data_IF_982106400835
#
_entry.id   IF_982106400835
#
_cell.length_a   1.000
_cell.length_b   1.000
_cell.length_c   1.000
_cell.angle_alpha   90.00
_cell.angle_beta   90.00
_cell.angle_gamma   90.00
#
_symmetry.space_group_name_H-M   'P 1'
#
loop_
_entity.id
_entity.type
_entity.pdbx_description
1 polymer ?
#
# COMPACT_ATOMS: atom_id res chain seq x y z
N UNK A 1 0.31 -8.79 -6.47
CA UNK A 1 -0.37 -9.24 -5.56
C UNK A 1 0.48 -9.61 -3.87
N UNK A 2 1.72 -10.81 -4.22
CA UNK A 2 2.71 -10.89 -3.31
C UNK A 2 2.81 -10.19 -2.42
N UNK A 3 4.05 -9.68 -2.77
CA UNK A 3 4.80 -8.10 -2.58
C UNK A 3 3.10 -7.12 -1.21
N UNK A 4 2.31 -6.82 -2.11
CA UNK A 4 1.25 -6.22 -1.06
C UNK A 4 0.59 -7.04 -0.18
N UNK A 5 0.98 -8.69 -0.01
CA UNK A 5 0.22 -9.16 1.22
C UNK A 5 1.22 -8.72 2.03
N UNK A 6 2.79 -9.25 1.95
CA UNK A 6 3.51 -9.14 2.99
C UNK A 6 3.44 -7.48 3.79
N UNK A 7 3.26 -6.72 2.95
CA UNK A 7 2.78 -5.53 3.35
C UNK A 7 2.41 -5.05 4.35
N UNK A 8 0.70 -6.32 3.98
CA UNK A 8 -0.54 -6.06 4.72
C UNK A 8 -0.10 -7.04 5.95
N UNK A 9 0.60 -8.38 5.97
CA UNK A 9 0.93 -8.90 6.69
C UNK A 9 1.82 -8.46 8.09
N UNK A 10 2.66 -7.97 7.67
CA UNK A 10 3.99 -6.75 8.46
C UNK A 10 2.81 -6.10 9.26
N UNK A 11 1.56 -5.88 8.94
CA UNK A 11 0.59 -4.84 9.91
C UNK A 11 -1.02 -5.27 10.51
N UNK A 12 -0.73 -6.95 10.36
CA UNK A 12 -2.19 -7.55 10.59
C UNK A 12 -3.09 -6.56 10.07
N UNK A 13 -3.05 -5.82 8.34
CA UNK A 13 -4.00 -5.37 7.86
C UNK A 13 -5.11 -6.59 7.58
N UNK A 14 -6.37 -6.76 8.01
CA UNK A 14 -7.26 -7.25 7.34
C UNK A 14 -7.70 -7.14 5.95
N UNK A 15 -7.78 -8.36 4.97
CA UNK A 15 -7.80 -8.12 3.74
C UNK A 15 -9.16 -8.81 2.87
N UNK A 16 -10.53 -7.98 2.27
CA UNK A 16 -10.84 -8.90 1.45
C UNK A 16 -10.65 -8.88 0.47
N UNK A 17 -10.76 -10.03 0.11
CA UNK A 17 -10.53 -10.91 -1.66
C UNK A 17 -11.62 -10.91 -2.46
N UNK A 18 -11.32 -10.01 -3.34
CA UNK A 18 -12.52 -10.00 -4.69
C UNK A 18 -11.50 -10.60 -6.06
N UNK A 19 -12.69 -11.87 -6.29
CA UNK A 19 -11.89 -12.43 -7.42
C UNK A 19 -12.78 -12.30 -8.70
N UNK A 20 -11.79 -11.14 -9.46
CA UNK A 20 -12.66 -10.28 -10.51
C UNK A 20 -12.80 -11.19 -12.07
N UNK A 21 -13.68 -10.78 -12.69
CA UNK A 21 -13.72 -11.15 -14.40
C UNK A 21 -14.29 -12.40 -14.42
N UNK A 22 -15.24 -12.80 -13.56
CA UNK A 22 -16.65 -13.96 -13.73
C UNK A 22 -16.89 -14.23 -15.27
N UNK A 23 -17.09 -13.11 -15.52
CA UNK A 23 -17.56 -13.15 -16.87
C UNK A 23 -16.60 -13.44 -18.30
N UNK A 24 -15.13 -14.05 -17.97
CA UNK A 24 -14.21 -14.68 -18.66
C UNK A 24 -14.35 -16.10 -17.79
N UNK A 25 -13.77 -16.73 -19.02
CA UNK A 25 -12.95 -18.44 -18.94
C UNK A 25 -12.00 -17.79 -17.98
N UNK A 26 -11.64 -18.67 -16.99
CA UNK A 26 -10.43 -18.57 -16.13
C UNK A 26 -10.36 -20.08 -15.07
N UNK A 27 -9.09 -19.58 -14.06
CA UNK A 27 -8.87 -21.14 -13.34
C UNK A 27 -10.43 -21.58 -12.40
N UNK A 28 -10.35 -22.87 -12.42
CA UNK A 28 -11.32 -23.60 -11.16
C UNK A 28 -11.48 -22.22 -9.95
N UNK A 29 -12.66 -22.17 -9.74
CA UNK A 29 -12.84 -21.24 -8.20
C UNK A 29 -12.13 -22.11 -6.75
N UNK A 30 -12.05 -23.34 -6.81
CA UNK A 30 -11.08 -23.82 -5.58
C UNK A 30 -9.75 -23.79 -5.87
N UNK A 31 -9.26 -23.56 -7.57
CA UNK A 31 -7.75 -24.08 -7.37
C UNK A 31 -7.67 -22.37 -7.47
N UNK A 32 -8.51 -21.51 -7.86
CA UNK A 32 -7.87 -19.85 -7.01
C UNK A 32 -8.21 -19.80 -5.57
N UNK A 33 -8.69 -20.66 -4.82
CA UNK A 33 -9.00 -20.38 -3.63
C UNK A 33 -7.41 -21.00 -3.02
N UNK A 34 -7.16 -22.49 -3.16
CA UNK A 34 -5.90 -22.88 -3.31
C UNK A 34 -4.44 -21.85 -3.31
N UNK A 35 -4.36 -21.77 -4.73
CA UNK A 35 -3.53 -20.57 -5.13
C UNK A 35 -3.68 -19.47 -4.49
N UNK A 36 -4.68 -19.08 -3.75
CA UNK A 36 -4.74 -17.41 -3.04
C UNK A 36 -4.11 -17.93 -1.55
N UNK A 37 -4.50 -19.64 -0.86
CA UNK A 37 -3.73 -19.63 0.59
C UNK A 37 -2.18 -19.86 0.34
N UNK A 38 -1.93 -20.35 -1.13
CA UNK A 38 -0.32 -20.89 -0.96
C UNK A 38 0.22 -19.47 -0.80
N UNK A 39 0.01 -18.93 -2.02
CA UNK A 39 0.92 -17.82 -2.86
C UNK A 39 1.00 -16.21 -1.47
N UNK A 40 -0.02 -16.19 -1.32
CA UNK A 40 -0.44 -15.01 -0.05
C UNK A 40 -0.57 -15.10 1.65
N UNK A 41 0.00 -16.32 1.69
CA UNK A 41 -0.18 -17.25 3.04
C UNK A 41 -1.03 -16.68 3.60
N UNK A 42 -2.55 -16.77 3.81
CA UNK A 42 -3.32 -16.37 4.18
C UNK A 42 -4.92 -17.31 3.79
N UNK A 43 -4.96 -17.54 5.06
CA UNK A 43 -6.26 -18.96 5.03
C UNK A 43 -7.83 -17.42 4.69
N UNK A 44 -8.35 -18.61 3.40
CA UNK A 44 -9.35 -17.88 2.64
C UNK A 44 -10.95 -18.44 3.65
N UNK A 45 -11.90 -17.81 3.24
CA UNK A 45 -13.31 -18.17 3.30
C UNK A 45 -13.89 -17.46 2.24
N UNK A 46 -14.48 -18.54 1.58
CA UNK A 46 -15.85 -18.27 0.25
C UNK A 46 -16.82 -17.34 1.53
N UNK A 47 -16.96 -15.90 1.35
CA UNK A 47 -18.43 -15.96 0.97
C UNK A 47 -19.93 -15.44 0.45
N UNK A 48 -19.10 -15.55 -1.07
CA UNK A 48 -20.08 -15.49 -2.30
C UNK A 48 -19.26 -16.74 -2.68
N UNK A 49 -20.13 -17.63 -4.13
CA UNK A 49 -19.72 -18.55 -4.66
C UNK A 49 -19.92 -18.73 -6.25
N UNK A 50 -19.35 -18.31 -7.24
CA UNK A 50 -19.76 -18.27 -8.50
C UNK A 50 -20.40 -19.20 -9.41
N UNK A 51 -21.13 -19.20 -9.49
CA UNK A 51 -22.20 -20.31 -10.94
C UNK A 51 -21.81 -20.14 -12.24
N UNK A 52 -20.78 -20.80 -12.61
CA UNK A 52 -20.20 -21.26 -13.88
C UNK A 52 -18.99 -20.07 -13.79
N UNK A 53 -18.55 -19.99 -15.14
CA UNK A 53 -17.84 -18.75 -15.68
C UNK A 53 -17.73 -18.60 -17.05
N UNK A 54 -16.93 -17.18 -17.94
CA UNK A 54 -16.74 -16.85 -18.75
C UNK A 54 -18.55 -17.07 -19.42
N UNK A 55 -18.70 -17.41 -20.56
CA UNK A 55 -20.64 -17.57 -21.31
C UNK A 55 -21.10 -18.22 -20.35
N UNK A 56 -20.96 -18.92 -19.70
CA UNK A 56 -21.91 -19.98 -18.95
C UNK A 56 -22.29 -19.47 -17.12
N UNK A 57 -21.83 -18.08 -17.19
CA UNK A 57 -21.48 -17.39 -15.65
C UNK A 57 -23.02 -16.58 -15.53
N UNK A 58 -23.79 -17.78 -14.62
CA UNK A 58 -25.17 -16.84 -14.45
C UNK A 58 -25.59 -16.21 -13.15
N UNK A 59 -23.92 -15.94 -12.02
CA UNK A 59 -24.23 -15.29 -10.91
C UNK A 59 -23.30 -15.83 -9.69
N UNK A 60 -23.66 -15.53 -8.98
CA UNK A 60 -23.14 -15.41 -7.66
C UNK A 60 -23.49 -15.82 -6.50
N UNK A 61 -23.97 -17.13 -6.15
CA UNK A 61 -24.69 -17.07 -4.79
C UNK A 61 -24.33 -16.61 -3.40
N UNK A 62 -24.56 -15.14 -2.89
CA UNK A 62 -23.91 -15.00 -2.01
C UNK A 62 -24.10 -15.74 -0.57
N UNK A 63 -23.36 -16.74 0.21
CA UNK A 63 -22.91 -17.48 1.66
C UNK A 63 -23.30 -16.63 2.22
N UNK A 64 -23.08 -15.93 2.92
CA UNK A 64 -22.97 -14.58 3.98
C UNK A 64 -24.48 -14.28 4.02
N UNK A 65 -24.91 -13.34 3.42
CA UNK A 65 -26.28 -13.68 3.73
C UNK A 65 -28.02 -14.38 2.59
N UNK A 66 -27.37 -15.59 2.51
CA UNK A 66 -28.28 -16.65 1.70
C UNK A 66 -28.90 -16.14 0.35
N UNK A 67 -27.88 -15.38 -0.37
CA UNK A 67 -29.01 -14.62 -1.22
C UNK A 67 -28.04 -15.42 -2.68
N UNK A 68 -29.53 -15.28 -3.90
CA UNK A 68 -28.88 -15.93 -5.33
C UNK A 68 -28.92 -14.43 -5.54
N UNK A 69 -27.89 -14.28 -6.76
CA UNK A 69 -27.59 -13.27 -7.04
C UNK A 69 -27.07 -13.58 -8.71
N UNK A 70 -28.23 -13.30 -9.63
CA UNK A 70 -28.27 -13.58 -11.14
C UNK A 70 -27.74 -12.69 -11.87
N UNK A 71 -26.28 -12.84 -12.79
CA UNK A 71 -26.02 -12.36 -13.72
C UNK A 71 -26.68 -11.57 -14.67
N UNK A 72 -26.60 -10.59 -15.15
CA UNK A 72 -27.18 -10.08 -16.35
C UNK A 72 -26.43 -9.27 -16.97
N UNK A 73 -25.82 -9.44 -18.14
CA UNK A 73 -24.74 -8.52 -19.03
C UNK A 73 -25.38 -6.82 -19.38
N UNK A 74 -25.03 -6.18 -18.06
CA UNK A 74 -25.35 -4.99 -18.51
C UNK A 74 -24.36 -4.14 -17.38
N UNK A 75 -24.15 -2.90 -18.22
CA UNK A 75 -23.03 -1.73 -17.04
C UNK A 75 -24.44 -0.49 -16.68
N UNK A 76 -25.54 -0.67 -16.40
CA UNK A 76 -26.59 0.28 -16.16
C UNK A 76 -27.38 0.12 -14.99
N UNK A 77 -27.43 -1.28 -14.48
CA UNK A 77 -28.46 -1.82 -13.51
C UNK A 77 -27.82 -2.86 -12.84
N UNK A 78 -27.91 -2.26 -11.07
CA UNK A 78 -27.99 -3.58 -10.41
C UNK A 78 -28.80 -4.61 -10.46
N UNK A 79 -28.05 -6.20 -10.24
CA UNK A 79 -28.63 -7.00 -10.90
C UNK A 79 -30.17 -7.22 -10.15
N UNK A 80 -31.15 -7.97 -10.31
CA UNK A 80 -31.93 -8.46 -9.37
C UNK A 80 -31.32 -9.45 -8.52
N UNK A 81 -31.68 -9.39 -7.09
CA UNK A 81 -31.37 -10.15 -5.97
C UNK A 81 -32.52 -11.18 -5.89
N UNK A 82 -32.34 -11.80 -5.85
CA UNK A 82 -33.59 -13.20 -5.35
C UNK A 82 -33.23 -13.60 -4.07
N UNK A 83 -34.25 -13.36 -2.65
CA UNK A 83 -33.87 -14.30 -1.61
C UNK A 83 -33.70 -15.34 -1.67
N UNK A 84 -32.71 -16.14 -1.33
CA UNK A 84 -32.66 -18.00 -1.82
C UNK A 84 -32.26 -18.51 -0.53
N UNK A 85 -32.59 -18.70 0.74
CA UNK A 85 -31.88 -19.57 1.64
C UNK A 85 -31.86 -21.05 1.62
N UNK A 86 -32.82 -21.44 0.59
CA UNK A 86 -32.50 -23.20 0.58
C UNK A 86 -32.11 -23.21 -0.37
N UNK A 87 -30.51 -23.68 -1.01
CA UNK A 87 -30.06 -23.90 -1.81
C UNK A 87 -30.57 -25.42 -2.24
N UNK A 88 -30.78 -26.46 -1.36
CA UNK A 88 -31.69 -27.42 -1.98
C UNK A 88 -33.17 -27.79 -2.28
N UNK A 89 -33.89 -26.41 -2.59
CA UNK A 89 -34.85 -26.38 -3.02
C UNK A 89 -34.94 -26.12 -4.56
N UNK A 90 -35.71 -27.46 -5.19
CA UNK A 90 -36.62 -27.28 -6.56
C UNK A 90 -36.06 -26.26 -7.24
N UNK A 91 -36.60 -24.80 -6.40
CA UNK A 91 -36.77 -23.52 -7.33
C UNK A 91 -35.46 -22.75 -8.00
N UNK A 92 -34.78 -23.74 -7.28
CA UNK A 92 -32.92 -23.03 -8.01
C UNK A 92 -33.53 -22.86 -9.14
N UNK A 93 -33.35 -24.19 -9.96
CA UNK A 93 -33.80 -24.64 -11.48
C UNK A 93 -34.68 -23.76 -12.39
N UNK A 94 -35.36 -23.07 -11.66
CA UNK A 94 -36.41 -22.13 -12.23
C UNK A 94 -35.22 -20.81 -12.81
N UNK A 95 -34.28 -20.68 -11.85
CA UNK A 95 -33.31 -19.80 -12.01
C UNK A 95 -31.80 -19.80 -13.06
N UNK A 96 -31.37 -21.19 -12.39
CA UNK A 96 -29.89 -21.69 -13.42
C UNK A 96 -30.46 -23.25 -13.78
N UNK A 97 -29.51 -23.37 -14.49
CA UNK A 97 -29.37 -24.71 -15.57
C UNK A 97 -29.46 -25.66 -14.48
N UNK A 98 -30.23 -27.38 -14.21
CA UNK A 98 -30.01 -27.68 -13.70
C UNK A 98 -29.04 -28.92 -13.51
N UNK A 99 -27.88 -28.72 -14.26
CA UNK A 99 -26.14 -29.42 -14.03
C UNK A 99 -25.54 -28.06 -13.05
N UNK A 100 -25.91 -26.45 -13.44
CA UNK A 100 -25.15 -25.86 -12.49
C UNK A 100 -26.19 -25.51 -11.00
N UNK A 101 -27.28 -25.96 -10.62
CA UNK A 101 -27.52 -26.25 -9.78
C UNK A 101 -26.77 -27.38 -8.86
N UNK A 102 -27.15 -28.86 -9.40
CA UNK A 102 -26.21 -29.61 -8.96
C UNK A 102 -24.71 -29.16 -8.60
N UNK A 103 -24.06 -28.67 -9.40
CA UNK A 103 -22.62 -28.22 -9.25
C UNK A 103 -22.56 -26.95 -7.85
N UNK A 104 -23.38 -26.27 -7.95
CA UNK A 104 -23.42 -25.50 -6.67
C UNK A 104 -23.92 -26.03 -5.51
N UNK A 105 -24.64 -26.47 -5.25
CA UNK A 105 -25.16 -27.66 -4.36
C UNK A 105 -23.84 -28.56 -3.65
N UNK A 106 -23.31 -28.76 -4.80
CA UNK A 106 -22.14 -29.70 -4.12
C UNK A 106 -20.91 -28.98 -4.15
N UNK A 107 -20.63 -28.13 -4.30
CA UNK A 107 -19.48 -27.02 -4.05
C UNK A 107 -19.87 -26.35 -2.93
N UNK A 108 -20.96 -25.77 -2.36
CA UNK A 108 -21.60 -25.51 -1.37
C UNK A 108 -21.14 -26.29 0.04
N UNK A 109 -21.72 -27.53 -0.13
CA UNK A 109 -21.52 -28.54 0.82
C UNK A 109 -19.75 -28.67 1.09
N UNK A 110 -19.36 -28.64 0.04
CA UNK A 110 -18.19 -28.74 0.47
C UNK A 110 -17.58 -27.23 0.55
N UNK A 111 -17.92 -26.69 0.65
CA UNK A 111 -17.40 -25.36 1.56
C UNK A 111 -17.68 -25.59 2.90
N UNK A 112 -18.59 -25.30 3.03
CA UNK A 112 -19.11 -25.86 4.42
C UNK A 112 -18.49 -27.17 5.47
N UNK A 113 -18.04 -28.08 4.51
CA UNK A 113 -17.14 -29.48 5.18
C UNK A 113 -15.97 -28.98 5.06
N UNK A 114 -15.30 -28.21 3.99
CA UNK A 114 -13.58 -28.11 4.82
C UNK A 114 -13.15 -26.30 5.26
N UNK A 115 -14.26 -25.34 4.54
CA UNK A 115 -13.33 -24.25 5.34
C UNK A 115 -14.78 -23.64 6.41
N UNK A 116 -13.80 -23.24 7.63
CA UNK A 116 -14.12 -22.84 8.79
C UNK A 116 -15.43 -21.85 8.46
N UNK A 117 -16.33 -21.90 9.70
CA UNK A 117 -17.51 -20.79 9.92
C UNK A 117 -16.82 -19.14 9.91
N UNK A 118 -17.42 -18.31 8.68
CA UNK A 118 -16.56 -17.16 9.28
C UNK A 118 -17.23 -16.27 10.39
N UNK A 119 -15.69 -16.29 11.06
CA UNK A 119 -15.70 -15.23 12.76
C UNK A 119 -14.78 -13.67 12.13
N UNK A 120 -15.45 -12.77 12.45
CA UNK A 120 -15.10 -11.22 12.37
C UNK A 120 -13.67 -10.73 13.22
N UNK A 121 -13.77 -11.79 14.09
CA UNK A 121 -12.31 -11.36 15.42
C UNK A 121 -11.36 -11.92 14.47
N UNK A 122 -11.54 -13.24 13.76
CA UNK A 122 -10.37 -14.04 13.20
C UNK A 122 -10.03 -12.86 11.68
N UNK A 123 -10.76 -11.95 10.88
CA UNK A 123 -10.63 -11.68 9.84
C UNK A 123 -9.87 -10.16 10.40
N UNK A 124 -10.61 -9.83 11.70
CA UNK A 124 -10.03 -8.77 12.52
C UNK A 124 -8.56 -8.34 12.90
N UNK A 125 -8.06 -9.86 13.11
CA UNK A 125 -6.64 -10.11 13.29
C UNK A 125 -5.72 -10.64 12.04
N UNK A 126 -6.34 -10.48 10.89
CA UNK A 126 -5.52 -10.88 9.53
C UNK A 126 -5.24 -12.59 9.31
N UNK A 127 -6.05 -13.03 10.05
CA UNK A 127 -5.64 -15.11 9.94
C UNK A 127 -6.89 -15.65 9.02
N UNK A 128 -7.95 -14.70 8.47
CA UNK A 128 -8.51 -15.39 6.89
C UNK A 128 -8.84 -14.13 6.74
N UNK A 129 -9.27 -14.30 5.33
CA UNK A 129 -9.74 -13.48 4.51
C UNK A 129 -11.40 -13.73 4.27
N UNK A 130 -12.01 -13.18 3.98
CA UNK A 130 -13.20 -13.24 3.00
C UNK A 130 -13.21 -13.35 1.38
N UNK A 131 -13.55 -13.98 1.04
CA UNK A 131 -13.61 -14.17 -0.71
C UNK A 131 -15.10 -13.61 -1.35
N UNK A 132 -14.94 -12.88 -2.17
CA UNK A 132 -16.30 -12.34 -2.64
C UNK A 132 -15.41 -12.99 -4.12
N UNK A 133 -16.75 -13.31 -5.19
CA UNK A 133 -16.81 -13.37 -6.49
C UNK A 133 -17.49 -12.76 -7.50
N UNK A 134 -17.01 -11.84 -8.67
CA UNK A 134 -17.90 -11.50 -9.68
C UNK A 134 -17.03 -10.42 -10.56
N UNK A 135 -17.61 -9.50 -11.35
CA UNK A 135 -16.81 -9.26 -12.49
C UNK A 135 -17.48 -7.50 -12.40
N UNK A 136 -16.34 -6.91 -12.21
CA UNK A 136 -16.33 -5.22 -11.64
C UNK A 136 -16.86 -4.32 -13.18
N UNK A 137 -16.41 -5.00 -14.06
CA UNK A 137 -16.72 -4.49 -15.25
C UNK A 137 -18.01 -4.30 -15.66
N UNK A 138 -19.18 -5.30 -15.41
CA UNK A 138 -20.44 -5.61 -15.69
C UNK A 138 -21.28 -5.09 -14.20
N UNK A 139 -20.34 -4.14 -13.46
CA UNK A 139 -20.84 -4.05 -11.48
C UNK A 139 -21.36 -5.23 -11.08
N UNK A 140 -21.23 -6.30 -11.12
CA UNK A 140 -21.56 -7.21 -10.64
C UNK A 140 -20.25 -7.84 -9.54
N UNK A 141 -21.39 -8.37 -8.25
CA UNK A 141 -20.59 -8.54 -6.90
C UNK A 141 -20.12 -7.61 -5.87
N UNK A 142 -20.02 -6.71 -6.85
CA UNK A 142 -19.25 -5.12 -6.16
C UNK A 142 -20.11 -4.64 -5.00
N UNK A 143 -21.38 -4.85 -5.06
CA UNK A 143 -22.43 -4.42 -4.05
C UNK A 143 -22.51 -4.98 -3.14
N UNK A 144 -21.95 -6.14 -3.09
CA UNK A 144 -22.09 -7.79 -2.02
C UNK A 144 -20.96 -7.60 -1.05
N UNK A 145 -19.71 -7.31 -1.71
CA UNK A 145 -18.37 -6.66 -1.62
C UNK A 145 -18.14 -5.22 -0.39
N UNK A 146 -19.02 -4.64 -0.70
CA UNK A 146 -19.29 -2.97 -0.30
C UNK A 146 -20.46 -3.14 1.38
N UNK A 147 -21.11 -3.91 0.85
CA UNK A 147 -22.10 -4.19 2.20
C UNK A 147 -21.84 -5.24 3.27
N UNK A 148 -20.66 -6.01 2.43
CA UNK A 148 -19.85 -6.80 3.97
C UNK A 148 -19.03 -6.16 4.43
N UNK A 149 -18.05 -4.94 3.45
CA UNK A 149 -16.80 -4.03 3.85
C UNK A 149 -17.22 -2.92 5.29
N UNK A 150 -18.83 -2.52 4.48
CA UNK A 150 -18.83 -1.57 5.68
C UNK A 150 -19.38 -2.17 7.04
N UNK A 151 -19.78 -3.89 6.81
CA UNK A 151 -20.32 -4.39 8.75
C UNK A 151 -19.05 -5.21 9.15
N UNK A 152 -17.92 -5.62 8.57
CA UNK A 152 -16.83 -6.47 8.96
C UNK A 152 -15.77 -5.16 9.06
N UNK A 153 -15.43 -4.19 8.18
CA UNK A 153 -14.26 -3.34 8.18
C UNK A 153 -13.87 -2.65 9.48
N UNK A 154 -12.53 -2.55 10.22
CA UNK A 154 -12.33 -2.34 11.32
C UNK A 154 -12.87 -0.70 11.08
N UNK A 155 -13.23 0.38 11.82
CA UNK A 155 -13.33 1.81 12.43
C UNK A 155 -11.64 2.39 12.62
N UNK A 156 -11.12 3.44 12.31
CA UNK A 156 -10.17 3.89 13.05
C UNK A 156 -9.58 2.99 14.23
N UNK A 157 -8.18 2.62 14.23
CA UNK A 157 -7.56 1.31 15.07
C UNK A 157 -6.86 2.82 15.89
N UNK A 158 -6.16 2.08 17.21
CA UNK A 158 -5.36 3.39 17.79
C UNK A 158 -4.18 2.66 17.02
N UNK A 159 -3.08 3.53 17.20
CA UNK A 159 -1.72 3.89 16.48
C UNK A 159 -0.43 3.84 17.51
N UNK A 160 0.47 3.19 17.22
CA UNK A 160 1.58 3.78 18.02
C UNK A 160 2.43 4.76 17.28
N UNK A 161 2.61 5.33 18.40
CA UNK A 161 3.67 6.76 17.91
C UNK A 161 4.91 6.00 19.16
N UNK A 162 5.96 6.91 19.15
CA UNK A 162 7.48 6.44 20.04
C UNK A 162 7.17 6.31 21.82
N UNK A 163 5.97 7.27 21.63
CA UNK A 163 5.94 7.90 23.10
C UNK A 163 4.79 6.94 24.05
N UNK A 164 3.68 6.63 23.23
CA UNK A 164 2.34 5.68 23.58
C UNK A 164 1.47 5.50 22.40
N UNK A 165 0.90 4.80 22.33
CA UNK A 165 -0.12 4.22 21.64
C UNK A 165 -1.31 5.52 21.93
N UNK A 166 -1.88 5.69 20.66
CA UNK A 166 -2.39 6.90 20.76
C UNK A 166 -4.22 6.48 20.06
N UNK A 167 -5.21 6.52 20.89
CA UNK A 167 -6.51 6.07 20.42
C UNK A 167 -7.22 7.29 19.50
N UNK A 168 -7.85 6.56 18.34
CA UNK A 168 -8.87 7.75 17.66
C UNK A 168 -10.24 8.22 18.03
N UNK A 169 -10.46 7.70 19.43
CA UNK A 169 -11.40 8.58 20.50
C UNK A 169 -10.82 9.96 20.97
N UNK A 170 -9.67 9.91 21.20
CA UNK A 170 -9.10 11.20 21.73
C UNK A 170 -9.78 12.56 20.83
N UNK A 171 -9.81 13.71 21.95
CA UNK A 171 -10.70 14.58 21.58
C UNK A 171 -9.50 15.54 21.09
N UNK A 172 -8.11 15.47 21.37
CA UNK A 172 -7.08 16.19 20.70
C UNK A 172 -6.63 15.51 19.49
N UNK A 173 -6.49 16.47 18.39
CA UNK A 173 -5.82 16.59 16.90
C UNK A 173 -4.66 15.24 16.95
N UNK A 174 -4.27 14.66 16.78
CA UNK A 174 -3.22 14.18 16.43
C UNK A 174 -3.45 13.46 14.73
N UNK A 175 -1.81 13.49 13.62
CA UNK A 175 -1.86 12.77 12.74
C UNK A 175 -0.55 12.79 11.61
N UNK A 176 -0.26 12.14 10.86
CA UNK A 176 1.05 12.16 10.19
C UNK A 176 0.52 12.41 8.62
N UNK A 177 1.83 12.51 8.34
CA UNK A 177 2.26 12.88 7.03
C UNK A 177 2.55 11.32 6.33
N UNK A 178 1.26 10.95 5.08
CA UNK A 178 1.71 9.37 4.67
C UNK A 178 2.39 9.86 3.15
N UNK A 179 1.86 10.56 2.48
CA UNK A 179 2.48 10.62 0.88
C UNK A 179 2.25 12.55 1.11
N UNK A 180 3.57 12.44 -0.07
CA UNK A 180 3.85 13.96 -0.72
C UNK A 180 3.39 13.75 -1.83
N UNK A 181 2.79 14.70 -2.93
CA UNK A 181 2.63 14.62 -4.04
C UNK A 181 2.37 16.50 -4.74
N UNK A 182 3.65 16.62 -5.19
CA UNK A 182 4.56 18.21 -5.76
C UNK A 182 3.31 18.07 -7.21
N UNK A 183 3.14 19.41 -8.07
CA UNK A 183 3.32 19.65 -9.39
C UNK A 183 1.81 18.97 -9.61
N UNK A 184 1.05 18.87 -8.96
CA UNK A 184 -0.44 18.47 -9.22
C UNK A 184 -0.78 19.89 -10.79
N UNK A 185 -0.90 20.97 -10.34
CA UNK A 185 -0.85 21.64 -11.17
C UNK A 185 0.07 22.09 -12.06
N UNK A 186 0.83 22.20 -13.71
CA UNK A 186 1.39 22.84 -14.16
C UNK A 186 1.81 24.06 -13.93
N UNK A 187 0.92 24.84 -13.45
CA UNK A 187 0.98 26.33 -13.30
C UNK A 187 1.73 26.70 -12.03
N UNK A 188 1.56 25.99 -11.36
CA UNK A 188 1.08 26.33 -10.18
C UNK A 188 2.08 25.29 -9.08
N UNK A 189 3.07 25.04 -9.04
CA UNK A 189 4.32 24.18 -7.84
C UNK A 189 3.96 24.17 -6.94
N UNK A 190 2.63 23.42 -6.20
CA UNK A 190 2.24 23.36 -5.15
C UNK A 190 1.94 21.73 -4.74
N UNK A 191 2.66 21.66 -3.52
CA UNK A 191 3.50 20.74 -3.09
C UNK A 191 1.51 20.56 -2.23
N UNK A 192 1.29 18.96 -2.07
CA UNK A 192 0.49 18.86 -1.28
C UNK A 192 0.81 17.38 -0.19
N UNK A 193 0.93 18.02 1.08
CA UNK A 193 0.98 16.83 1.85
C UNK A 193 -0.23 16.14 2.16
N UNK A 194 -0.42 14.54 2.14
CA UNK A 194 -2.00 13.95 2.22
C UNK A 194 -1.25 13.76 4.11
N UNK A 195 -1.87 13.63 4.79
CA UNK A 195 -2.19 13.86 6.52
C UNK A 195 -3.40 12.85 6.67
N UNK A 196 -2.98 11.85 7.36
CA UNK A 196 -4.01 10.48 7.77
C UNK A 196 -4.03 11.14 9.26
N UNK A 197 -5.20 11.27 10.15
CA UNK A 197 -5.77 11.87 10.99
C UNK A 197 -5.91 10.44 11.97
N UNK A 198 -5.00 10.39 13.38
CA UNK A 198 -5.34 9.55 14.26
C UNK A 198 -5.92 9.50 14.92
N UNK A 199 -6.27 10.61 15.60
CA UNK A 199 -7.07 11.21 16.75
C UNK A 199 -7.71 12.78 16.80
N UNK A 200 -8.74 12.90 17.18
CA UNK A 200 -9.26 14.07 17.32
C UNK A 200 -10.20 14.74 15.97
N UNK A 201 -10.40 16.06 16.59
CA UNK A 201 -10.77 16.46 15.46
C UNK A 201 -9.66 17.75 14.20
N UNK A 202 -9.60 17.66 13.49
CA UNK A 202 -9.02 18.83 12.72
C UNK A 202 -10.16 19.96 12.16
N UNK A 203 -9.42 21.19 12.21
CA UNK A 203 -10.48 22.65 12.05
C UNK A 203 -9.60 23.03 11.20
N UNK A 204 -10.13 24.06 10.00
CA UNK A 204 -9.35 24.66 9.06
C UNK A 204 -9.12 25.86 10.03
N UNK A 205 -8.13 26.52 9.59
CA UNK A 205 -7.56 27.83 10.53
C UNK A 205 -7.49 27.49 11.88
N UNK A 206 -7.00 26.31 12.66
CA UNK A 206 -6.95 25.84 14.27
C UNK A 206 -5.22 25.99 13.66
N UNK A 207 -4.14 26.33 14.89
CA UNK A 207 -3.04 26.02 15.06
C UNK A 207 -2.63 24.76 15.32
N UNK A 208 -1.89 23.79 14.43
CA UNK A 208 -1.05 22.72 14.96
C UNK A 208 0.63 22.44 14.81
N UNK A 209 0.66 22.18 16.03
CA UNK A 209 2.26 21.75 16.31
C UNK A 209 2.97 20.73 15.26
N UNK A 210 3.37 21.25 14.42
CA UNK A 210 4.82 20.33 13.64
C UNK A 210 6.14 19.84 14.63
N UNK A 211 6.01 18.61 14.65
CA UNK A 211 6.51 18.37 15.71
C UNK A 211 7.78 18.86 15.61
N UNK A 212 9.10 18.01 14.46
CA UNK A 212 9.58 17.98 13.84
C UNK A 212 10.13 19.24 13.64
N UNK A 213 9.68 20.56 13.62
CA UNK A 213 9.86 21.57 13.45
C UNK A 213 9.87 22.62 14.29
N UNK A 214 9.36 21.91 15.63
CA UNK A 214 8.89 22.49 16.75
C UNK A 214 7.92 23.77 16.69
N UNK A 215 7.38 24.01 15.39
CA UNK A 215 6.76 25.28 14.75
C UNK A 215 5.04 25.27 15.30
N UNK A 216 4.53 25.93 15.67
CA UNK A 216 3.06 26.09 14.82
C UNK A 216 2.58 26.62 13.44
N UNK A 217 1.66 25.89 12.87
CA UNK A 217 1.16 25.93 11.71
C UNK A 217 -0.15 25.97 11.85
N UNK A 218 -0.74 27.13 10.11
CA UNK A 218 -2.47 27.31 10.63
C UNK A 218 -2.63 27.33 9.23
N UNK A 219 -3.72 26.19 9.09
CA UNK A 219 -3.83 25.60 7.43
C UNK A 219 -5.18 26.30 7.05
N UNK A 220 -5.16 27.18 5.87
CA UNK A 220 -6.57 27.94 5.22
C UNK A 220 -7.28 27.39 4.33
N UNK A 221 -6.36 26.51 3.33
CA UNK A 221 -7.07 25.71 2.40
C UNK A 221 -6.60 24.19 2.77
N UNK A 222 -7.01 23.64 3.43
CA UNK A 222 -6.82 22.02 3.74
C UNK A 222 -7.97 21.55 2.34
N UNK A 223 -7.96 20.65 2.03
CA UNK A 223 -8.61 19.81 0.95
C UNK A 223 -8.95 18.67 0.82
N UNK A 224 -9.90 18.01 1.56
CA UNK A 224 -10.42 16.37 1.01
C UNK A 224 -10.68 16.05 -0.95
N UNK A 225 -10.02 14.81 -0.58
CA UNK A 225 -9.95 14.27 -2.08
C UNK A 225 -11.52 13.08 -1.90
N UNK A 226 -12.56 13.97 -2.60
CA UNK A 226 -13.53 13.01 -2.10
C UNK A 226 -13.73 12.96 -3.69
N UNK A 227 -13.80 12.09 -4.54
CA UNK A 227 -13.86 11.26 -6.05
C UNK A 227 -12.99 12.24 -6.97
N UNK A 228 -13.26 12.74 -7.71
CA UNK A 228 -12.53 13.39 -8.43
C UNK A 228 -12.08 15.08 -8.38
N UNK A 229 -12.73 15.52 -6.99
CA UNK A 229 -12.98 17.06 -7.13
C UNK A 229 -12.30 16.91 -5.68
N UNK A 230 -11.57 17.83 -5.75
CA UNK A 230 -10.90 19.00 -4.68
C UNK A 230 -11.59 19.75 -4.08
N UNK A 231 -12.07 19.51 -2.72
CA UNK A 231 -13.25 20.46 -2.05
C UNK A 231 -12.29 21.27 -0.72
N UNK A 232 -12.64 22.31 -0.42
CA UNK A 232 -11.99 22.82 1.07
C UNK A 232 -12.91 22.29 2.05
N UNK A 233 -12.04 21.77 2.84
CA UNK A 233 -12.20 21.36 4.29
C UNK A 233 -12.70 21.97 5.08
N UNK A 234 -14.02 22.23 6.36
CA UNK A 234 -14.06 23.06 7.20
C UNK A 234 -13.41 22.16 8.63
N UNK A 235 -13.79 20.59 8.88
CA UNK A 235 -13.57 19.60 9.76
C UNK A 235 -13.28 18.36 9.36
N UNK A 236 -12.40 17.91 9.52
CA UNK A 236 -12.09 16.03 9.60
C UNK A 236 -12.07 15.40 10.97
N UNK A 237 -11.81 14.26 10.88
CA UNK A 237 -11.83 13.43 12.06
C UNK A 237 -10.81 12.06 11.83
N UNK A 238 -10.73 11.64 12.86
CA UNK A 238 -10.00 10.28 12.78
C UNK A 238 -10.31 8.98 11.68
N UNK A 239 -9.30 8.53 11.09
CA UNK A 239 -9.54 7.86 9.85
C UNK A 239 -9.77 8.78 8.84
N UNK A 240 -9.76 10.06 8.44
CA UNK A 240 -10.04 10.83 7.12
C UNK A 240 -8.63 10.83 6.95
N UNK A 241 -8.27 11.05 5.90
CA UNK A 241 -7.15 11.63 4.67
C UNK A 241 -7.10 13.12 4.47
N UNK A 242 -6.93 14.29 4.75
CA UNK A 242 -6.46 15.33 4.02
C UNK A 242 -5.29 15.82 3.50
N UNK A 243 -5.37 16.78 2.91
CA UNK A 243 -4.28 17.18 1.37
C UNK A 243 -4.06 18.95 2.47
N UNK A 244 -3.24 18.92 3.01
CA UNK A 244 -2.38 19.96 3.35
C UNK A 244 -1.41 20.68 2.33
N UNK A 245 -1.90 22.19 1.96
CA UNK A 245 -0.51 22.69 0.98
C UNK A 245 0.58 22.94 1.74
N UNK A 246 1.45 22.07 1.05
CA UNK A 246 3.10 22.33 1.36
C UNK A 246 3.72 23.37 0.78
N UNK A 247 4.69 24.01 1.05
CA UNK A 247 5.83 24.56 0.74
C UNK A 247 7.18 24.12 0.78
N UNK A 248 7.18 22.76 1.14
CA UNK A 248 8.46 22.19 1.25
C UNK A 248 8.87 21.92 2.41
N UNK A 249 7.83 21.97 3.61
CA UNK A 249 8.12 22.15 4.92
C UNK A 249 8.30 20.44 5.43
N UNK A 250 7.21 20.03 4.97
CA UNK A 250 6.58 18.29 4.94
C UNK A 250 7.44 17.71 4.01
N UNK A 251 7.80 16.31 5.32
CA UNK A 251 8.42 15.21 5.38
C UNK A 251 7.49 14.01 5.34
N UNK A 252 7.49 12.78 4.19
CA UNK A 252 6.94 11.31 5.24
C UNK A 252 7.38 11.25 6.37
N UNK A 253 6.15 10.92 7.15
CA UNK A 253 6.76 10.45 8.55
C UNK A 253 6.39 11.93 9.50
N UNK A 254 6.59 13.27 9.15
CA UNK A 254 5.92 14.17 9.77
C UNK A 254 4.51 13.84 10.28
N UNK A 255 5.03 14.65 11.98
CA UNK A 255 3.67 14.43 12.93
C UNK A 255 3.18 15.98 13.03
N UNK A 256 1.83 15.92 12.77
CA UNK A 256 0.90 17.25 13.64
C UNK A 256 0.26 16.90 14.87
N UNK A 257 0.16 18.02 15.89
CA UNK A 257 -0.42 17.58 16.81
C UNK A 257 -1.43 19.08 17.30
N UNK A 258 -2.39 18.71 18.20
CA UNK A 258 -3.03 20.15 19.00
C UNK A 258 -1.62 20.81 19.99
N UNK A 259 -0.61 20.23 20.05
CA UNK A 259 0.85 20.38 20.68
C UNK A 259 1.53 19.46 21.56
N UNK A 260 1.09 18.59 21.49
CA UNK A 260 1.91 17.59 22.44
C UNK A 260 3.13 16.79 21.37
N UNK A 261 4.44 16.46 21.96
CA UNK A 261 5.32 15.74 21.04
C UNK A 261 5.00 13.99 21.09
N UNK A 262 4.65 13.95 19.75
CA UNK A 262 4.49 12.76 19.14
C UNK A 262 5.40 12.26 18.14
N UNK A 263 5.50 11.04 18.56
CA UNK A 263 6.28 10.69 16.96
C UNK A 263 5.62 8.97 16.44
N UNK A 264 4.40 9.59 15.22
CA UNK A 264 4.33 8.39 14.85
C UNK A 264 5.49 7.93 14.34
N UNK A 265 4.82 6.16 14.54
CA UNK A 265 6.00 5.01 13.98
C UNK A 265 5.20 4.46 12.95
N UNK A 266 5.52 4.02 11.66
CA UNK A 266 5.22 2.73 10.78
C UNK A 266 4.75 3.73 9.36
N UNK A 267 6.07 4.35 8.90
CA UNK A 267 6.13 4.28 7.26
C UNK A 267 7.85 3.81 6.85
N UNK A 268 7.79 2.63 7.41
CA UNK A 268 8.82 1.81 7.14
C UNK A 268 9.56 2.49 4.97
N UNK A 269 10.15 2.88 4.68
CA UNK A 269 10.81 3.25 3.40
C UNK A 269 11.39 1.50 3.35
N UNK A 270 10.95 0.44 2.28
CA UNK A 270 11.22 -0.90 2.04
C UNK A 270 12.54 -0.24 1.09
N UNK A 271 13.73 -1.58 1.58
CA UNK A 271 14.59 -2.15 0.72
C UNK A 271 14.23 -1.47 -1.05
N UNK A 272 14.92 -0.89 -2.02
CA UNK A 272 14.23 -1.31 -3.21
C UNK A 272 14.89 -2.27 -3.73
N UNK A 273 13.71 -2.73 -4.64
CA UNK A 273 13.88 -4.14 -5.59
C UNK A 273 14.81 -3.80 -6.82
N UNK A 274 15.02 -2.66 -7.54
CA UNK A 274 15.48 -2.07 -8.68
C UNK A 274 16.29 -1.08 -8.52
N UNK A 275 17.41 -1.57 -9.18
CA UNK A 275 18.73 -0.43 -8.87
C UNK A 275 19.07 0.38 -10.19
N UNK A 276 19.58 1.41 -10.26
CA UNK A 276 19.75 2.07 -11.89
C UNK A 276 20.71 3.15 -11.17
N UNK A 277 21.96 3.60 -11.77
CA UNK A 277 22.64 4.72 -12.03
C UNK A 277 21.69 5.79 -12.65
N UNK A 278 21.31 7.27 -12.48
CA UNK A 278 21.02 8.40 -12.84
C UNK A 278 22.29 9.21 -13.05
N UNK A 279 22.00 8.96 -14.81
CA UNK A 279 22.60 10.03 -15.47
C UNK A 279 22.50 11.29 -16.25
N UNK A 280 23.35 12.35 -15.90
CA UNK A 280 22.70 13.37 -16.72
C UNK A 280 22.97 13.61 -18.48
N UNK A 281 21.83 13.55 -18.71
CA UNK A 281 21.68 13.89 -20.22
C UNK A 281 22.60 14.97 -20.91
N UNK A 282 22.19 16.00 -19.79
CA UNK A 282 22.24 17.31 -20.21
C UNK A 282 23.58 18.26 -19.42
N UNK A 283 24.90 18.10 -19.22
CA UNK A 283 25.45 18.77 -18.82
C UNK A 283 25.44 20.09 -18.27
N UNK A 284 24.43 21.03 -19.18
CA UNK A 284 24.21 22.52 -18.83
C UNK A 284 23.16 22.96 -17.40
N UNK A 285 22.08 21.49 -17.51
CA UNK A 285 21.30 21.24 -16.65
C UNK A 285 21.37 20.72 -15.17
N UNK A 286 22.61 20.57 -14.71
CA UNK A 286 23.13 19.57 -13.71
C UNK A 286 22.37 20.36 -12.14
N UNK A 287 22.37 21.42 -12.08
CA UNK A 287 21.45 22.19 -11.03
C UNK A 287 20.10 21.55 -11.01
N UNK A 288 19.29 21.79 -11.80
CA UNK A 288 18.20 20.87 -12.01
C UNK A 288 17.45 19.77 -11.95
N UNK A 289 18.67 18.78 -12.52
CA UNK A 289 18.52 17.40 -12.41
C UNK A 289 18.49 17.00 -10.73
N UNK A 290 19.85 17.69 -10.00
CA UNK A 290 20.09 17.49 -8.86
C UNK A 290 18.93 17.80 -7.65
N UNK A 291 18.52 19.13 -7.94
CA UNK A 291 16.96 19.69 -7.33
C UNK A 291 15.89 18.71 -7.40
N UNK A 292 15.64 18.54 -8.79
CA UNK A 292 14.36 17.68 -9.24
C UNK A 292 14.21 16.29 -8.66
N UNK A 293 15.59 15.75 -8.89
CA UNK A 293 16.31 14.14 -8.05
C UNK A 293 15.63 14.75 -6.46
N UNK A 294 16.40 15.68 -5.86
CA UNK A 294 15.95 15.27 -4.47
C UNK A 294 14.65 15.76 -4.02
N UNK A 295 14.22 16.38 -4.82
CA UNK A 295 12.39 16.70 -4.24
C UNK A 295 11.62 15.47 -4.20
N UNK A 296 12.04 15.09 -5.79
CA UNK A 296 11.47 13.36 -5.84
C UNK A 296 11.66 12.39 -5.15
N UNK A 297 12.74 12.49 -4.12
CA UNK A 297 12.89 11.51 -3.58
C UNK A 297 12.31 11.96 -2.09
N UNK A 298 12.05 13.17 -1.95
CA UNK A 298 11.40 13.55 -0.52
C UNK A 298 9.59 13.24 -0.85
N UNK A 299 9.43 13.47 -1.58
CA UNK A 299 8.11 12.53 -2.10
C UNK A 299 7.50 11.38 -2.11
N UNK A 300 9.11 10.80 -1.86
CA UNK A 300 9.12 9.23 -1.72
C UNK A 300 8.66 8.17 -2.99
N UNK A 301 9.30 8.88 -4.09
CA UNK A 301 8.65 8.51 -5.37
C UNK A 301 9.50 7.37 -5.54
N UNK A 302 10.97 7.35 -4.82
CA UNK A 302 11.96 6.35 -4.85
C UNK A 302 13.25 6.40 -3.85
N UNK A 303 14.31 5.86 -3.83
CA UNK A 303 15.03 6.15 -2.53
C UNK A 303 16.41 6.58 -3.66
N UNK A 304 17.30 7.39 -2.74
CA UNK A 304 18.55 7.94 -3.54
C UNK A 304 20.13 7.77 -2.50
N UNK A 305 20.38 6.29 -2.66
CA UNK A 305 21.89 6.13 -2.65
C UNK A 305 23.06 7.14 -3.41
N UNK A 306 24.04 7.51 -2.60
CA UNK A 306 25.13 7.96 -3.05
C UNK A 306 26.46 6.97 -3.18
N UNK A 307 27.08 6.17 -4.37
CA UNK A 307 28.07 5.46 -3.93
C UNK A 307 29.12 5.96 -3.44
N UNK A 308 29.77 5.57 -2.10
CA UNK A 308 30.86 6.28 -2.02
C UNK A 308 32.02 6.21 -2.40
N UNK A 309 32.44 5.24 -3.58
CA UNK A 309 33.57 4.78 -3.90
C UNK A 309 33.78 5.94 -4.97
N UNK A 310 32.67 5.87 -5.78
CA UNK A 310 32.52 6.96 -7.31
C UNK A 310 31.94 8.29 -7.31
N UNK A 311 31.09 8.14 -6.10
CA UNK A 311 30.31 9.89 -6.38
C UNK A 311 28.82 9.76 -7.03
N UNK A 312 28.75 8.36 -7.86
CA UNK A 312 27.72 8.25 -8.44
C UNK A 312 26.12 8.55 -7.86
N UNK A 313 24.92 8.66 -8.61
CA UNK A 313 23.89 8.40 -8.10
C UNK A 313 23.01 7.14 -8.10
N UNK A 314 22.75 6.51 -7.58
CA UNK A 314 22.01 5.10 -7.94
C UNK A 314 20.38 5.80 -7.03
N UNK A 315 19.51 5.28 -8.31
CA UNK A 315 17.93 5.08 -7.55
C UNK A 315 17.46 4.31 -7.57
N UNK A 316 17.31 3.15 -5.81
CA UNK A 316 16.43 2.39 -6.00
C UNK A 316 14.73 2.93 -5.91
N UNK A 317 14.28 1.78 -6.84
CA UNK A 317 12.85 1.62 -7.03
C UNK A 317 12.38 0.16 -6.56
N UNK A 318 11.06 0.02 -6.41
CA UNK A 318 10.09 -1.49 -6.05
C UNK A 318 9.43 -1.69 -7.40
N UNK A 319 9.30 -0.52 -8.44
CA UNK A 319 9.28 -1.55 -9.82
C UNK A 319 9.67 -0.39 -10.65
N UNK A 320 9.65 -1.31 -11.97
CA UNK A 320 9.92 -0.30 -13.10
C UNK A 320 9.20 1.09 -13.59
N UNK A 321 7.79 1.22 -13.23
CA UNK A 321 6.75 2.39 -13.92
C UNK A 321 7.57 3.02 -12.99
N UNK A 322 8.74 3.71 -11.97
CA UNK A 322 8.54 4.68 -11.34
C UNK A 322 10.02 5.18 -11.71
N UNK A 323 10.94 4.47 -12.07
CA UNK A 323 11.72 4.87 -13.02
C UNK A 323 11.71 5.33 -14.39
N UNK A 324 10.32 5.34 -15.25
CA UNK A 324 9.94 5.71 -16.33
C UNK A 324 9.14 7.67 -15.63
N UNK A 325 8.25 6.82 -14.28
CA UNK A 325 7.65 8.79 -13.96
C UNK A 325 8.30 9.53 -13.22
N UNK A 326 9.46 9.23 -12.78
CA UNK A 326 11.16 9.84 -12.80
C UNK A 326 11.80 10.72 -13.90
N UNK A 327 12.07 9.93 -15.12
CA UNK A 327 12.18 10.36 -16.14
C UNK A 327 11.28 11.38 -16.35
N UNK A 328 9.57 11.00 -16.75
CA UNK A 328 8.99 12.10 -17.07
C UNK A 328 8.88 13.45 -16.14
N UNK A 329 9.03 13.18 -15.01
CA UNK A 329 8.25 14.22 -14.30
C UNK A 329 9.94 15.21 -14.18
N UNK A 330 11.28 14.54 -13.97
CA UNK A 330 12.23 15.26 -14.41
C UNK A 330 12.42 16.31 -15.50
N UNK A 331 11.94 15.30 -16.65
CA UNK A 331 11.69 16.28 -18.02
C UNK A 331 11.12 17.83 -18.15
N UNK A 332 9.62 16.84 -17.82
CA UNK A 332 8.48 18.11 -17.57
C UNK A 332 8.48 19.09 -16.71
N UNK A 333 8.50 18.81 -15.16
CA UNK A 333 9.13 19.86 -14.36
C UNK A 333 10.11 20.78 -14.06
N UNK A 334 11.36 19.97 -14.10
CA UNK A 334 12.25 20.39 -14.27
C UNK A 334 12.94 20.82 -15.49
N UNK A 335 12.85 20.49 -16.45
CA UNK A 335 13.27 20.64 -17.68
C UNK A 335 14.23 19.56 -18.08
N UNK A 336 14.94 18.40 -17.28
CA UNK A 336 15.91 17.95 -16.81
C UNK A 336 15.94 16.68 -17.12
N UNK A 337 16.61 16.15 -18.64
CA UNK A 337 16.65 14.84 -19.12
C UNK A 337 17.85 13.90 -18.39
N UNK A 338 17.26 12.85 -18.55
CA UNK A 338 18.35 11.76 -17.26
C UNK A 338 18.15 10.42 -18.33
N UNK A 339 19.29 10.08 -18.14
CA UNK A 339 19.90 8.60 -18.58
C UNK A 339 19.59 7.71 -17.39
N UNK A 340 18.98 6.10 -17.79
CA UNK A 340 19.36 5.15 -16.74
C UNK A 340 20.86 4.75 -17.33
N UNK A 341 21.26 4.03 -16.56
CA UNK A 341 22.46 3.24 -16.70
C UNK A 341 22.32 2.04 -15.59
N UNK A 342 22.13 0.64 -15.93
CA UNK A 342 21.18 -0.60 -15.26
C UNK A 342 22.53 -0.61 -14.29
N UNK A 343 22.37 -0.77 -12.92
CA UNK A 343 23.44 -1.48 -12.01
C UNK A 343 22.63 -3.37 -11.38
N UNK A 344 23.84 -4.01 -11.64
CA UNK A 344 23.07 -5.64 -10.82
C UNK A 344 23.61 -5.16 -9.30
N UNK A 345 22.12 -4.97 -8.48
CA UNK A 345 22.52 -5.09 -7.43
C UNK A 345 21.23 -5.66 -6.70
N UNK A 346 21.61 -6.63 -6.13
CA UNK A 346 20.37 -7.69 -5.01
C UNK A 346 19.65 -6.77 -3.84
N UNK A 347 20.70 -5.90 -2.82
CA UNK A 347 19.58 -5.49 -2.06
C UNK A 347 20.51 -4.21 -1.72
N UNK A 348 19.86 -3.05 -1.21
CA UNK A 348 20.30 -2.27 -0.10
C UNK A 348 19.94 -2.56 1.18
N UNK A 349 20.99 -2.46 2.11
CA UNK A 349 21.08 -2.67 3.56
C UNK A 349 21.24 -1.65 4.42
N UNK A 350 20.84 -1.06 5.21
CA UNK A 350 21.47 0.15 6.16
C UNK A 350 21.83 -1.00 7.09
N UNK A 351 23.57 0.08 7.49
CA UNK A 351 24.29 -0.91 8.35
C UNK A 351 24.32 -0.06 9.70
N UNK A 352 24.36 -1.22 11.00
CA UNK A 352 24.91 -0.20 11.94
C UNK A 352 25.62 -1.51 12.63
N UNK A 353 25.98 -0.28 13.89
CA UNK A 353 26.99 -1.88 14.86
C UNK A 353 27.46 -1.02 15.95
N UNK A 354 27.37 -1.52 17.02
CA UNK A 354 27.43 -0.63 18.42
C UNK A 354 29.27 -0.81 18.53
N UNK A 355 30.21 -1.14 17.54
CA UNK A 355 31.37 -1.03 17.53
C UNK A 355 31.77 -0.37 16.30
N UNK A 356 32.13 0.69 16.92
CA UNK A 356 32.87 1.23 15.85
C UNK A 356 34.03 1.11 15.08
N UNK A 357 35.11 0.32 15.60
CA UNK A 357 35.98 -0.33 14.71
C UNK A 357 35.47 -1.48 13.96
N UNK A 358 34.45 -2.15 14.37
CA UNK A 358 34.04 -3.28 13.28
C UNK A 358 33.30 -2.37 12.24
N UNK A 359 32.62 -1.34 12.38
CA UNK A 359 32.05 -0.49 11.30
C UNK A 359 32.87 -0.14 10.12
N UNK A 360 33.90 0.02 10.82
CA UNK A 360 35.34 1.63 9.81
C UNK A 360 35.74 -0.13 9.18
N UNK A 361 36.26 -1.19 10.17
CA UNK A 361 36.79 -1.95 8.94
C UNK A 361 35.88 -2.71 8.09
N UNK A 362 34.55 -2.93 8.38
CA UNK A 362 33.07 -3.11 7.50
C UNK A 362 33.80 -2.37 6.23
N UNK A 363 33.45 -1.09 6.61
CA UNK A 363 33.47 -0.28 5.10
C UNK A 363 34.45 0.32 4.10
N UNK A 364 35.73 0.17 4.89
CA UNK A 364 36.86 -0.43 4.46
C UNK A 364 37.09 -1.74 3.52
N UNK A 365 36.41 -2.88 4.07
CA UNK A 365 36.68 -4.08 3.13
C UNK A 365 35.88 -4.26 1.68
N UNK A 366 34.55 -3.41 2.13
CA UNK A 366 33.45 -3.02 1.18
C UNK A 366 32.65 -2.01 0.48
N UNK A 367 34.48 -1.32 0.75
CA UNK A 367 34.00 0.20 -0.02
C UNK A 367 33.58 0.37 -1.12
N UNK A 368 33.67 -0.59 -2.37
CA UNK A 368 33.21 -0.55 -3.58
C UNK A 368 31.76 -0.44 -3.09
N UNK A 369 31.03 -1.30 -2.34
CA UNK A 369 29.50 -1.17 -2.37
C UNK A 369 28.56 -0.45 -1.34
N UNK A 370 29.60 0.30 -0.46
CA UNK A 370 29.15 1.57 0.22
C UNK A 370 28.71 2.27 -0.16
N UNK A 371 27.49 3.05 0.06
CA UNK A 371 26.58 3.83 0.09
C UNK A 371 26.13 4.76 0.98
N UNK A 372 25.81 5.80 0.82
CA UNK A 372 25.15 6.88 1.72
C UNK A 372 23.72 7.18 1.45
N UNK A 373 22.59 6.83 2.21
CA UNK A 373 21.36 6.98 1.89
C UNK A 373 21.13 8.98 1.61
N UNK A 374 19.68 9.90 1.39
CA UNK A 374 19.53 10.84 1.55
C UNK A 374 19.99 11.59 3.03
N UNK A 375 20.01 10.93 4.07
CA UNK A 375 20.24 11.44 5.49
C UNK A 375 21.48 11.08 6.22
N UNK A 376 22.47 10.27 5.14
CA UNK A 376 23.85 10.58 5.18
C UNK A 376 23.82 8.87 6.28
N UNK A 377 22.74 8.00 6.04
CA UNK A 377 23.52 6.77 6.86
C UNK A 377 23.88 5.69 6.16
N UNK A 378 25.16 4.88 6.56
CA UNK A 378 25.35 3.92 5.85
C UNK A 378 24.73 2.90 5.28
N UNK A 379 24.80 2.54 3.29
CA UNK A 379 24.01 1.39 3.19
C UNK A 379 25.08 0.60 2.84
N UNK A 380 24.80 -0.61 2.53
CA UNK A 380 25.62 -1.79 2.10
C UNK A 380 25.07 -2.34 0.69
N UNK A 381 25.44 -2.09 -0.14
CA UNK A 381 24.53 -2.36 -1.86
C UNK A 381 25.50 -3.24 -2.36
N UNK A 382 24.53 -4.46 -1.38
CA UNK A 382 24.80 -6.28 -1.85
C UNK A 382 24.19 -6.58 -3.37
N UNK A 383 25.27 -7.45 -4.12
CA UNK A 383 25.13 -7.90 -5.52
C UNK A 383 24.80 -8.87 -5.67
N UNK A 384 24.27 -9.86 -4.49
CA UNK A 384 23.47 -10.53 -4.59
C UNK A 384 23.60 -11.56 -3.30
N UNK A 385 22.11 -11.97 -3.21
CA UNK A 385 21.88 -12.76 -1.72
C UNK A 385 22.97 -13.50 -1.38
N UNK A 386 23.93 -14.44 -1.86
CA UNK A 386 25.16 -15.16 -1.42
C UNK A 386 26.04 -14.14 -0.81
N UNK A 387 26.56 -12.95 -1.31
CA UNK A 387 27.35 -12.22 -0.70
C UNK A 387 26.82 -11.45 0.30
N UNK A 388 25.44 -11.59 0.59
CA UNK A 388 24.71 -10.78 1.71
C UNK A 388 24.98 -11.59 3.35
N UNK A 389 24.69 -13.06 2.09
CA UNK A 389 24.46 -13.57 3.70
C UNK A 389 26.10 -14.24 4.39
N UNK A 390 27.23 -14.26 3.38
CA UNK A 390 28.89 -13.97 3.88
C UNK A 390 29.21 -12.71 4.62
N UNK A 391 28.18 -11.88 4.05
CA UNK A 391 28.73 -10.44 4.69
C UNK A 391 28.28 -10.49 6.25
N UNK A 392 26.90 -10.88 6.36
CA UNK A 392 26.23 -11.43 7.57
C UNK A 392 27.51 -12.52 8.32
N UNK A 393 27.98 -13.13 8.43
CA UNK A 393 29.15 -14.35 8.77
C UNK A 393 30.06 -13.85 9.03
N UNK A 394 30.69 -13.40 8.13
CA UNK A 394 32.12 -12.67 8.28
C UNK A 394 32.25 -11.32 9.05
N UNK A 395 30.90 -10.51 9.56
CA UNK A 395 31.28 -9.52 10.40
C UNK A 395 29.98 -9.40 11.50
N UNK A 396 30.07 -10.28 12.10
CA UNK A 396 28.82 -10.77 13.00
C UNK A 396 28.48 -9.86 14.13
N UNK A 397 29.19 -8.66 14.05
CA UNK A 397 29.25 -7.48 15.34
C UNK A 397 28.45 -6.54 14.09
N UNK A 398 27.91 -6.36 13.06
CA UNK A 398 27.33 -5.58 11.95
C UNK A 398 25.81 -5.74 12.08
N UNK A 399 24.96 -4.97 12.38
CA UNK A 399 23.43 -5.43 12.36
C UNK A 399 23.03 -4.71 10.62
N UNK A 400 22.12 -5.75 9.91
CA UNK A 400 21.55 -5.27 8.57
C UNK A 400 20.45 -5.34 8.80
N UNK A 401 19.99 -3.74 8.24
CA UNK A 401 18.78 -3.43 8.01
C UNK A 401 18.26 -3.75 7.20
N UNK A 402 16.74 -4.04 6.50
CA UNK A 402 15.89 -4.22 5.69
C UNK A 402 14.68 -3.14 5.22
N UNK A 403 14.57 -2.35 6.28
CA UNK A 403 13.81 -1.53 6.53
C UNK A 403 14.63 0.20 6.99
N UNK A 404 14.03 1.07 6.62
CA UNK A 404 14.63 2.54 6.86
C UNK A 404 14.04 2.80 8.39
N UNK A 405 13.30 2.08 9.17
CA UNK A 405 12.91 2.11 10.34
C UNK A 405 13.26 1.06 11.44
N UNK A 406 14.47 1.77 12.05
CA UNK A 406 15.35 0.56 12.88
C UNK A 406 15.96 1.34 14.03
#
# INVERSE_FOLDING_TARGET
TRKLMEVCRMRKTPVIVFVNKMDRDGKDPFDLLDEIEEELHINVRPLSWPIDMGQRFRGVYNIYEQKLNLYTPSKQYVTENVEFKDINSPELENYIDAGQAEKLRSDIELIEGVYPEFDVDTYLKGDIAPVFFGSALNNFGVKELLDCFINIAPSPRPVSAVERVVDPEEDAFSGFVFKIHANMDPNHRSCIAFVKICSGRFERNANYKHVRFGKMMRFSSPTAFMAQKKEVVDEAFAGDIIGLPDTGNFKIGDTLTSGEELHFKGLPSFSPEMFKYIENADPMKAKQLNKGIEQLMDEGVAQLFTNQFNGRKIIGTVGQLQFEVIQYRLLHEYGAQCKWEPISLYKACWIESDNTAALENFKRRKAQYMALDKEGRDVYLADSGYVLMMAQQDFPDIKFHFTSEF
#
